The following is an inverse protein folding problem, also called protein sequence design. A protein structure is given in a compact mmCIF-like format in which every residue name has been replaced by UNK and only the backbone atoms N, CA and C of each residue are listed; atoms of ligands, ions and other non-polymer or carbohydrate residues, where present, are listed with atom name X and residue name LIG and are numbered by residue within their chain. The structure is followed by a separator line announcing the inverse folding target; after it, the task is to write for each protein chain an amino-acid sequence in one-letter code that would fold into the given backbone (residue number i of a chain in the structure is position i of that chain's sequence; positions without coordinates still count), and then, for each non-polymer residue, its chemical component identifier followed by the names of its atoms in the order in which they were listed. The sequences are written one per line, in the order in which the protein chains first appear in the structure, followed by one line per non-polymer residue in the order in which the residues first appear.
data_IF_626142659035
#
_entry.id   IF_626142659035
#
_cell.length_a   1.000
_cell.length_b   1.000
_cell.length_c   1.000
_cell.angle_alpha   90.00
_cell.angle_beta   90.00
_cell.angle_gamma   90.00
#
_symmetry.space_group_name_H-M   'P 1'
#
loop_
_entity.id
_entity.type
_entity.pdbx_description
1 polymer ?
#
# COMPACT_ATOMS: atom_id res chain seq x y z
N UNK A 1 -17.93 -5.43 -11.19
CA UNK A 1 -17.96 -4.44 -10.23
C UNK A 1 -19.08 -3.90 -10.04
N UNK A 2 -19.82 -3.48 -9.21
CA UNK A 2 -20.45 -3.07 -8.69
C UNK A 2 -21.06 -1.20 -9.42
N UNK A 3 -21.29 -1.52 -11.02
CA UNK A 3 -21.88 -0.47 -12.02
C UNK A 3 -22.16 1.00 -11.02
N UNK A 4 -22.24 0.45 -9.46
CA UNK A 4 -23.04 1.84 -8.89
C UNK A 4 -22.50 2.43 -7.65
N UNK A 5 -21.76 2.04 -8.10
CA UNK A 5 -20.43 3.14 -7.19
C UNK A 5 -19.03 3.04 -8.18
N UNK A 6 -18.66 4.10 -9.02
CA UNK A 6 -18.14 4.08 -9.95
C UNK A 6 -16.86 4.72 -9.00
N UNK A 7 -15.42 4.46 -9.48
CA UNK A 7 -14.11 4.86 -8.76
C UNK A 7 -14.11 6.11 -9.39
N UNK A 8 -14.13 7.35 -8.38
CA UNK A 8 -13.88 9.38 -8.60
C UNK A 8 -12.93 9.18 -9.56
N UNK A 9 -13.21 10.10 -10.40
CA UNK A 9 -12.10 10.61 -11.31
C UNK A 9 -10.91 11.74 -10.13
N UNK A 10 -9.84 11.45 -10.87
CA UNK A 10 -8.77 12.12 -10.21
C UNK A 10 -7.46 11.67 -11.14
N UNK A 11 -6.08 12.98 -10.56
CA UNK A 11 -5.14 12.87 -11.94
C UNK A 11 -4.22 11.94 -10.75
N UNK A 12 -4.33 10.80 -9.75
CA UNK A 12 -3.63 10.18 -8.93
C UNK A 12 -4.80 8.90 -8.67
N UNK A 13 -4.49 7.74 -8.57
CA UNK A 13 -5.31 6.83 -7.89
C UNK A 13 -3.91 5.83 -7.30
N UNK A 14 -4.80 5.40 -5.90
CA UNK A 14 -3.91 5.05 -4.91
C UNK A 14 -4.66 3.64 -4.15
N UNK A 15 -4.23 2.06 -4.49
CA UNK A 15 -4.38 1.13 -3.81
C UNK A 15 -3.41 0.85 -2.80
N UNK A 16 -4.24 0.31 -1.41
CA UNK A 16 -3.38 0.05 -0.43
C UNK A 16 -3.25 -1.51 -0.37
N UNK A 17 -3.32 -1.99 -0.97
CA UNK A 17 -3.29 -3.24 -0.66
C UNK A 17 -4.14 -4.36 -0.95
N UNK A 18 -4.22 -5.69 -0.87
CA UNK A 18 -4.89 -6.81 -0.83
C UNK A 18 -5.88 -6.24 -2.23
N UNK A 19 -4.76 -6.59 -3.06
CA UNK A 19 -4.95 -6.54 -4.68
C UNK A 19 -5.61 -7.86 -5.18
N UNK A 20 -5.12 -8.91 -4.31
CA UNK A 20 -5.80 -10.93 -4.81
C UNK A 20 -6.39 -10.95 -3.17
N UNK A 21 -7.33 -12.17 -3.13
CA UNK A 21 -7.76 -13.09 -2.29
C UNK A 21 -6.35 -13.78 -1.70
N UNK A 22 -5.55 -14.94 -2.45
CA UNK A 22 -4.21 -15.44 -1.93
C UNK A 22 -3.01 -15.35 -2.91
N UNK A 23 -3.36 -14.09 -3.67
CA UNK A 23 -1.97 -14.11 -4.42
C UNK A 23 -1.61 -15.20 -5.25
N UNK A 24 -3.19 -15.70 -6.10
CA UNK A 24 -2.60 -16.82 -7.31
C UNK A 24 -2.10 -16.09 -8.49
N UNK A 25 -1.52 -16.45 -9.60
CA UNK A 25 -1.25 -16.20 -10.86
C UNK A 25 -2.20 -15.31 -11.53
N UNK A 26 -3.21 -16.05 -11.68
CA UNK A 26 -4.59 -15.28 -12.50
C UNK A 26 -4.97 -14.05 -11.54
N UNK A 27 -5.03 -14.21 -10.52
CA UNK A 27 -5.66 -13.35 -9.21
C UNK A 27 -4.79 -11.77 -9.39
N UNK A 28 -3.70 -11.79 -9.87
CA UNK A 28 -2.59 -10.83 -9.70
C UNK A 28 -2.97 -10.13 -11.06
N UNK A 29 -2.93 -10.98 -12.54
CA UNK A 29 -3.29 -10.65 -13.77
C UNK A 29 -4.35 -10.20 -14.01
N UNK A 30 -5.43 -10.29 -13.67
CA UNK A 30 -6.77 -9.54 -13.48
C UNK A 30 -6.62 -8.54 -12.24
N UNK A 31 -6.18 -8.44 -11.24
CA UNK A 31 -5.87 -7.30 -10.79
C UNK A 31 -4.83 -6.15 -12.05
N UNK A 32 -4.13 -6.97 -12.18
CA UNK A 32 -2.97 -5.73 -12.72
C UNK A 32 -3.90 -5.11 -14.48
N UNK A 33 -4.27 -6.04 -14.97
CA UNK A 33 -5.37 -5.81 -15.77
C UNK A 33 -6.42 -4.92 -15.92
N UNK A 34 -7.01 -5.02 -14.79
CA UNK A 34 -8.27 -4.05 -14.22
C UNK A 34 -7.68 -2.86 -13.84
N UNK A 35 -6.76 -2.61 -13.32
CA UNK A 35 -5.96 -1.61 -12.41
C UNK A 35 -5.44 -0.92 -13.76
N UNK A 36 -4.63 -1.59 -14.93
CA UNK A 36 -4.42 -0.80 -16.06
C UNK A 36 -5.17 -0.22 -16.38
N UNK A 37 -6.21 -0.72 -17.44
CA UNK A 37 -7.48 -0.39 -17.88
C UNK A 37 -8.03 0.56 -17.19
N UNK A 38 -8.17 1.32 -16.16
CA UNK A 38 -8.87 2.10 -15.40
C UNK A 38 -8.75 3.24 -16.27
N UNK A 39 -9.28 4.29 -16.70
CA UNK A 39 -9.21 5.79 -17.12
C UNK A 39 -9.63 6.59 -16.24
N UNK A 40 -9.01 7.50 -16.63
CA UNK A 40 -9.22 8.89 -15.75
C UNK A 40 -7.94 9.34 -15.05
N UNK A 41 -7.08 8.85 -14.86
CA UNK A 41 -6.16 8.83 -14.07
C UNK A 41 -4.60 8.84 -14.87
N UNK A 42 -4.13 10.04 -14.69
CA UNK A 42 -2.53 10.01 -15.57
C UNK A 42 -1.52 9.18 -14.12
N UNK A 43 -1.59 8.70 -12.82
CA UNK A 43 -0.70 7.84 -12.10
C UNK A 43 -1.53 7.06 -11.85
N UNK A 44 -1.49 5.76 -11.36
CA UNK A 44 -1.48 4.79 -10.60
C UNK A 44 -0.97 4.07 -9.90
N UNK A 45 -0.87 3.78 -8.45
CA UNK A 45 0.26 3.50 -7.41
C UNK A 45 -0.72 2.51 -6.64
N UNK A 46 -0.01 1.29 -6.54
CA UNK A 46 -0.53 0.19 -5.72
C UNK A 46 1.11 -0.60 -4.91
N UNK A 47 0.23 -1.26 -3.58
CA UNK A 47 1.38 -2.13 -2.63
C UNK A 47 0.25 -3.20 -2.85
N UNK A 48 0.77 -3.89 -2.09
CA UNK A 48 0.64 -5.56 -1.80
C UNK A 48 -0.07 -5.06 -0.70
N UNK A 49 -0.80 -6.05 0.26
CA UNK A 49 -1.33 -6.37 1.50
C UNK A 49 -1.13 -7.61 2.05
N UNK A 50 -1.43 -8.26 2.88
CA UNK A 50 -1.44 -9.86 3.55
C UNK A 50 -2.13 -10.51 2.86
N UNK A 51 -2.96 -10.36 2.09
CA UNK A 51 -3.61 -11.58 0.92
C UNK A 51 -2.82 -11.70 -0.78
N UNK A 52 -1.37 -11.04 -0.99
CA UNK A 52 -0.75 -10.52 -1.99
C UNK A 52 0.29 -11.69 -2.05
N UNK A 53 0.36 -12.85 -1.55
CA UNK A 53 1.17 -13.90 -1.27
C UNK A 53 2.24 -14.12 -2.31
N UNK A 54 1.72 -13.89 -3.65
CA UNK A 54 3.03 -13.93 -4.99
C UNK A 54 3.81 -12.45 -4.89
N UNK A 55 3.49 -11.48 -4.23
CA UNK A 55 4.68 -10.52 -4.24
C UNK A 55 5.66 -10.69 -2.80
N UNK A 56 5.34 -11.75 -1.82
CA UNK A 56 6.63 -11.96 -0.64
C UNK A 56 7.65 -12.97 -0.94
N UNK A 57 8.76 -12.31 -1.79
CA UNK A 57 9.71 -13.57 -2.30
C UNK A 57 10.55 -14.42 -1.23
N UNK A 58 10.56 -14.03 -0.14
CA UNK A 58 11.38 -14.82 1.01
C UNK A 58 10.13 -16.10 1.52
N UNK A 59 9.03 -15.29 1.64
CA UNK A 59 8.08 -16.60 2.75
C UNK A 59 7.18 -17.59 2.31
N UNK A 60 7.15 -17.41 1.09
CA UNK A 60 6.70 -18.77 0.00
C UNK A 60 7.99 -19.32 -1.18
N UNK A 61 8.86 -20.35 -0.60
CA UNK A 61 9.73 -21.00 -1.26
C UNK A 61 8.89 -21.89 -2.15
N UNK A 62 7.85 -22.51 -1.73
CA UNK A 62 6.84 -23.26 -2.40
C UNK A 62 5.73 -23.23 -3.40
N UNK A 63 5.80 -21.52 -3.76
CA UNK A 63 5.35 -20.93 -4.65
C UNK A 63 6.30 -19.99 -5.56
N UNK A 64 7.71 -20.68 -5.91
CA UNK A 64 8.85 -19.88 -6.77
C UNK A 64 8.94 -20.18 -8.19
N UNK A 65 7.48 -20.40 -8.45
CA UNK A 65 7.22 -20.20 -9.74
C UNK A 65 6.05 -19.34 -9.77
N UNK A 66 5.27 -18.99 -8.89
CA UNK A 66 4.36 -17.89 -9.06
C UNK A 66 5.23 -16.56 -8.84
N UNK A 67 5.96 -16.53 -8.19
CA UNK A 67 7.05 -15.53 -7.88
C UNK A 67 7.80 -15.18 -9.01
N UNK A 68 8.14 -15.88 -9.52
CA UNK A 68 8.90 -16.10 -11.66
C UNK A 68 8.53 -15.06 -12.11
N UNK A 69 6.77 -16.00 -12.49
CA UNK A 69 5.62 -15.52 -13.26
C UNK A 69 5.38 -13.75 -12.81
N UNK A 70 4.98 -13.45 -11.37
CA UNK A 70 4.78 -12.53 -10.99
C UNK A 70 5.95 -11.09 -11.30
N UNK A 71 7.37 -12.01 -11.11
CA UNK A 71 8.56 -10.80 -11.73
C UNK A 71 8.44 -10.58 -12.92
N UNK A 72 8.07 -11.55 -13.68
CA UNK A 72 8.05 -11.89 -15.88
C UNK A 72 6.92 -10.32 -15.81
N UNK A 73 5.45 -10.49 -14.93
CA UNK A 73 4.32 -9.52 -15.35
C UNK A 73 4.76 -8.34 -14.94
N UNK A 74 5.82 -8.37 -13.90
CA UNK A 74 5.74 -6.61 -13.47
C UNK A 74 7.05 -5.78 -14.34
N UNK A 75 8.03 -6.87 -14.89
CA UNK A 75 8.68 -6.06 -16.22
C UNK A 75 8.70 -6.67 -17.01
N UNK A 76 7.17 -7.01 -17.65
CA UNK A 76 6.61 -6.86 -19.03
C UNK A 76 6.83 -5.57 -19.69
N UNK A 77 7.09 -5.54 -20.86
CA UNK A 77 7.14 -3.91 -21.45
C UNK A 77 6.28 -3.58 -21.46
N UNK A 78 4.70 -3.99 -21.37
CA UNK A 78 3.85 -3.47 -21.36
C UNK A 78 3.58 -2.36 -19.49
N UNK A 79 3.93 -2.83 -18.74
CA UNK A 79 3.80 -2.49 -17.17
C UNK A 79 4.56 -1.30 -17.29
N UNK A 80 5.60 -1.77 -17.67
CA UNK A 80 6.81 -0.20 -17.47
C UNK A 80 7.08 0.76 -18.79
N UNK A 81 5.91 0.43 -19.44
CA UNK A 81 5.28 1.80 -20.54
C UNK A 81 3.57 2.05 -20.04
N UNK A 82 3.10 1.71 -18.92
CA UNK A 82 2.53 2.30 -18.23
C UNK A 82 2.23 3.25 -17.39
N UNK A 83 1.10 3.67 -17.06
CA UNK A 83 1.11 4.88 -15.85
C UNK A 83 0.66 4.18 -14.46
N UNK A 84 1.26 2.27 -14.03
CA UNK A 84 0.81 1.70 -13.06
C UNK A 84 2.42 1.56 -12.43
N UNK A 85 2.34 1.61 -11.35
CA UNK A 85 3.51 1.56 -10.04
C UNK A 85 3.12 1.08 -8.94
N UNK A 86 4.08 -0.09 -8.95
CA UNK A 86 3.83 -0.86 -7.77
C UNK A 86 5.04 -0.26 -6.43
N UNK A 87 5.35 -0.22 -5.38
CA UNK A 87 5.87 0.09 -4.52
C UNK A 87 5.55 -0.67 -3.26
N UNK A 88 7.50 -1.29 -3.47
CA UNK A 88 7.84 -2.02 -2.44
C UNK A 88 8.86 -1.47 -1.24
N UNK A 89 9.02 -0.99 -0.46
CA UNK A 89 9.47 -0.25 0.27
C UNK A 89 10.76 0.36 -0.42
N UNK A 90 9.95 1.61 -1.29
CA UNK A 90 10.27 2.47 -2.34
C UNK A 90 9.78 3.53 -2.37
N UNK A 91 10.55 4.55 -2.51
CA UNK A 91 9.81 5.85 -3.01
C UNK A 91 9.55 5.92 -4.55
N UNK A 92 8.91 6.85 -4.93
CA UNK A 92 8.12 7.75 -6.32
C UNK A 92 7.83 9.05 -6.36
N UNK A 93 8.55 9.93 -7.31
CA UNK A 93 8.22 11.39 -7.45
C UNK A 93 7.63 11.36 -8.44
N UNK A 94 7.01 12.57 -8.63
CA UNK A 94 5.84 13.14 -9.49
C UNK A 94 6.16 14.95 -9.72
N UNK A 95 6.47 14.97 -10.53
CA UNK A 95 6.33 16.98 -10.60
C UNK A 95 5.06 17.84 -11.56
N UNK A 96 3.84 18.02 -11.07
CA UNK A 96 3.31 18.23 -10.97
C UNK A 96 3.14 20.42 -11.20
N UNK A 97 3.06 20.90 -12.34
CA UNK A 97 2.83 22.26 -12.20
C UNK A 97 2.24 23.06 -10.93
N UNK A 98 1.27 22.46 -10.85
CA UNK A 98 0.28 23.11 -9.64
C UNK A 98 1.24 23.60 -8.61
N UNK A 99 2.29 22.78 -8.12
CA UNK A 99 3.32 22.15 -6.68
C UNK A 99 4.89 22.72 -7.19
N UNK A 100 4.88 23.98 -6.01
CA UNK A 100 6.31 24.57 -6.38
C UNK A 100 7.96 23.38 -6.12
N UNK A 101 7.35 22.08 -6.01
CA UNK A 101 8.20 20.84 -6.01
C UNK A 101 7.55 19.47 -6.02
N UNK A 102 8.12 18.67 -6.33
CA UNK A 102 8.28 17.73 -6.92
C UNK A 102 7.12 16.75 -5.42
N UNK A 103 6.38 16.37 -5.44
CA UNK A 103 5.72 15.18 -4.40
C UNK A 103 6.05 13.93 -4.40
N UNK A 104 7.01 13.67 -3.31
CA UNK A 104 7.83 12.45 -2.79
C UNK A 104 6.49 11.46 -2.16
N UNK A 105 6.15 10.00 -2.80
CA UNK A 105 5.66 8.99 -2.53
C UNK A 105 6.34 8.03 -1.65
N UNK A 106 5.96 6.94 -0.88
CA UNK A 106 6.90 6.19 -0.54
C UNK A 106 5.68 5.01 -0.52
N UNK A 107 5.37 3.67 -0.38
CA UNK A 107 4.96 2.74 -0.56
C UNK A 107 5.75 1.68 0.54
N UNK A 108 4.80 0.64 1.20
CA UNK A 108 5.19 -0.54 1.77
C UNK A 108 3.97 -1.27 2.61
N UNK A 109 4.43 -2.33 2.39
CA UNK A 109 3.29 -3.34 2.38
C UNK A 109 3.24 -4.15 4.01
N UNK A 110 4.50 -4.05 4.54
CA UNK A 110 4.35 -4.73 5.74
C UNK A 110 3.53 -4.28 6.64
N UNK A 111 3.42 -4.99 7.96
CA UNK A 111 2.42 -4.56 8.94
C UNK A 111 2.61 -5.63 9.93
N UNK A 112 1.99 -5.13 11.29
CA UNK A 112 1.96 -5.89 12.43
C UNK A 112 1.79 -7.76 11.78
N UNK A 113 2.17 -9.10 12.89
CA UNK A 113 1.54 -10.48 12.44
C UNK A 113 -0.09 -10.83 13.24
N UNK A 114 -0.68 -10.76 11.92
CA UNK A 114 -2.19 -11.72 12.29
C UNK A 114 -2.31 -12.89 11.02
N UNK A 115 -2.15 -13.68 11.75
CA UNK A 115 -2.25 -15.28 11.52
C UNK A 115 -0.94 -15.03 10.42
N UNK A 116 -1.28 -16.54 10.05
CA UNK A 116 0.06 -16.94 8.88
C UNK A 116 0.15 -16.05 7.45
N UNK A 117 0.13 -14.67 7.66
CA UNK A 117 -0.57 -14.09 6.38
C UNK A 117 0.98 -13.41 5.39
N UNK A 118 0.79 -13.12 3.95
CA UNK A 118 1.63 -12.27 4.19
C UNK A 118 1.91 -11.00 4.26
N UNK A 119 3.69 -10.82 4.57
CA UNK A 119 3.94 -9.21 4.80
C UNK A 119 3.91 -9.24 6.39
N UNK A 120 3.96 -10.25 7.12
CA UNK A 120 3.59 -10.18 8.67
C UNK A 120 5.21 -10.14 9.33
N UNK A 121 5.05 -9.11 9.92
CA UNK A 121 6.62 -8.91 11.24
C UNK A 121 5.73 -9.21 12.58
N UNK A 122 6.53 -9.66 13.61
CA UNK A 122 6.51 -9.56 15.02
C UNK A 122 5.89 -7.91 15.41
N UNK A 123 5.44 -7.49 15.84
CA UNK A 123 4.51 -5.96 16.18
C UNK A 123 5.10 -5.30 16.77
N UNK A 124 6.30 -6.01 17.88
CA UNK A 124 7.45 -4.87 18.51
C UNK A 124 8.68 -5.33 17.74
N UNK A 125 9.23 -6.09 16.70
CA UNK A 125 10.20 -6.99 15.90
C UNK A 125 11.44 -5.91 15.88
N UNK A 126 12.33 -6.08 15.34
CA UNK A 126 13.51 -5.15 14.85
C UNK A 126 13.40 -5.24 13.62
N UNK A 127 12.74 -5.91 12.82
CA UNK A 127 12.98 -6.14 11.54
C UNK A 127 11.39 -5.08 11.17
N UNK A 128 10.53 -5.19 12.00
CA UNK A 128 8.95 -4.30 11.54
C UNK A 128 10.12 -2.77 11.39
N UNK A 129 10.55 -2.33 12.49
CA UNK A 129 10.95 -1.17 12.84
C UNK A 129 12.53 -0.66 11.94
N UNK A 130 12.80 -1.38 11.43
CA UNK A 130 13.70 -1.38 10.19
C UNK A 130 13.16 -0.79 8.91
N UNK A 131 12.17 -1.75 8.72
CA UNK A 131 11.42 -1.03 7.35
C UNK A 131 10.64 0.35 7.80
N UNK A 132 10.13 0.32 8.53
CA UNK A 132 9.68 1.65 8.87
C UNK A 132 10.58 2.98 9.21
N UNK A 133 11.82 2.44 9.52
CA UNK A 133 13.02 3.47 9.51
C UNK A 133 13.14 3.89 8.20
N UNK A 134 13.20 2.92 6.97
CA UNK A 134 13.67 3.10 5.41
C UNK A 134 12.57 4.52 5.29
N UNK A 135 11.75 4.50 5.65
CA UNK A 135 10.87 5.62 5.48
C UNK A 135 11.04 6.98 5.21
N UNK A 136 11.57 7.85 4.06
CA UNK A 136 12.62 9.35 4.17
C UNK A 136 11.48 10.40 4.65
N UNK A 137 12.29 10.82 5.42
CA UNK A 137 12.10 12.09 6.37
C UNK A 137 11.00 13.31 5.46
N UNK A 138 11.32 12.84 4.58
CA UNK A 138 10.72 13.90 3.05
C UNK A 138 9.67 13.78 2.45
N UNK A 139 9.56 12.42 2.80
CA UNK A 139 7.91 11.46 2.00
C UNK A 139 6.86 12.84 2.35
N UNK A 140 6.01 12.86 1.11
CA UNK A 140 4.87 13.51 1.20
C UNK A 140 3.77 12.70 1.63
N UNK A 141 3.67 11.45 0.63
CA UNK A 141 2.47 10.76 0.48
C UNK A 141 2.96 9.39 0.94
N UNK A 142 2.57 8.62 2.32
CA UNK A 142 2.78 7.45 2.59
C UNK A 142 1.95 6.72 2.35
N UNK A 143 2.14 5.34 2.07
CA UNK A 143 1.31 4.43 1.32
C UNK A 143 1.62 3.14 2.38
N UNK A 144 0.65 2.37 3.40
CA UNK A 144 0.90 1.33 4.14
C UNK A 144 -0.50 0.39 3.90
N UNK A 145 -0.19 -1.18 3.99
CA UNK A 145 -0.99 -1.95 4.01
C UNK A 145 -2.25 -1.77 5.36
N UNK A 146 -1.22 -2.13 6.57
CA UNK A 146 -1.83 -1.56 7.53
C UNK A 146 -1.83 -0.18 8.09
N UNK A 147 -3.01 0.19 9.39
CA UNK A 147 -2.74 1.46 10.02
C UNK A 147 -1.87 1.66 10.83
N UNK A 148 -1.80 2.98 11.54
CA UNK A 148 -0.87 3.62 12.57
C UNK A 148 -1.75 2.98 13.57
N UNK A 149 -1.16 2.86 14.68
CA UNK A 149 -2.22 2.67 16.00
C UNK A 149 -3.09 3.81 16.79
N UNK A 150 -3.89 4.03 16.83
CA UNK A 150 -4.96 4.82 17.23
C UNK A 150 -5.00 5.70 16.10
N UNK A 151 -5.41 4.74 14.93
CA UNK A 151 -5.38 5.93 13.60
C UNK A 151 -6.47 5.33 12.99
N UNK A 152 -7.68 5.13 13.11
CA UNK A 152 -8.28 4.27 11.71
C UNK A 152 -8.19 2.90 11.88
N UNK A 153 -8.09 2.34 13.34
CA UNK A 153 -7.65 0.93 13.53
C UNK A 153 -8.15 0.06 14.27
N UNK A 154 -9.32 0.39 14.45
CA UNK A 154 -10.22 -0.15 15.49
C UNK A 154 -11.01 -1.10 14.72
N UNK A 155 -11.35 -2.50 15.45
CA UNK A 155 -11.99 -3.77 15.85
C UNK A 155 -13.32 -3.39 16.06
N UNK A 156 -14.29 -4.61 15.70
CA UNK A 156 -15.19 -4.42 16.77
C UNK A 156 -15.21 -5.11 18.46
N UNK A 157 -15.75 -4.22 19.11
CA UNK A 157 -15.49 -3.72 20.56
C UNK A 157 -14.04 -2.94 20.57
N UNK A 158 -14.06 -2.00 19.52
CA UNK A 158 -13.06 -0.80 20.02
C UNK A 158 -11.48 -0.99 20.17
N UNK A 159 -11.46 -2.54 19.76
CA UNK A 159 -10.19 -2.60 19.93
C UNK A 159 -8.98 -1.69 18.92
N UNK A 160 -8.10 -1.31 19.06
CA UNK A 160 -7.03 -0.89 18.14
C UNK A 160 -6.09 -2.01 18.25
N UNK A 161 -5.57 -2.45 16.43
CA UNK A 161 -4.76 -2.64 16.62
C UNK A 161 -3.87 -2.71 15.60
N UNK A 162 -3.83 -1.32 15.05
CA UNK A 162 -2.83 -1.09 14.38
C UNK A 162 -1.05 -1.02 14.91
N UNK A 163 -0.17 -0.58 14.03
CA UNK A 163 1.26 -0.75 14.41
C UNK A 163 1.25 0.46 15.17
N UNK A 164 2.27 0.62 16.45
CA UNK A 164 3.04 1.37 17.08
C UNK A 164 4.28 2.13 16.43
N UNK A 165 4.81 0.79 16.28
CA UNK A 165 5.93 1.21 15.48
C UNK A 165 5.85 2.38 14.81
N UNK A 166 5.06 2.11 13.82
CA UNK A 166 4.38 2.91 12.24
C UNK A 166 4.08 4.29 12.59
N UNK A 167 3.28 4.10 14.26
CA UNK A 167 2.46 5.80 14.34
C UNK A 167 3.80 6.64 14.64
N UNK A 168 4.83 6.09 15.77
CA UNK A 168 5.56 6.84 16.25
C UNK A 168 6.69 7.27 14.60
N UNK A 169 6.80 6.52 13.43
CA UNK A 169 7.64 6.82 12.54
C UNK A 169 6.71 7.85 11.18
N UNK A 170 5.67 7.97 11.36
CA UNK A 170 4.90 8.97 10.61
C UNK A 170 4.58 9.59 11.45
N UNK A 171 4.60 9.83 12.92
CA UNK A 171 4.57 11.50 13.41
C UNK A 171 6.09 12.14 13.33
N UNK A 172 7.39 11.58 12.85
CA UNK A 172 8.55 12.18 12.88
C UNK A 172 8.07 12.49 11.69
N UNK A 173 7.60 11.88 10.25
CA UNK A 173 8.13 11.91 8.94
C UNK A 173 7.31 13.12 8.97
N UNK A 174 5.49 13.19 9.20
CA UNK A 174 4.54 14.12 9.23
C UNK A 174 4.54 14.17 7.69
N UNK A 175 3.46 13.31 7.15
CA UNK A 175 3.43 13.44 5.88
C UNK A 175 2.28 14.09 5.36
N UNK A 176 1.91 14.44 3.88
CA UNK A 176 0.70 15.64 4.23
C UNK A 176 -0.40 14.49 3.99
N UNK A 177 -0.32 13.07 3.72
CA UNK A 177 -1.20 11.76 3.27
C UNK A 177 -0.92 10.89 3.62
N UNK A 178 -1.43 10.22 4.53
CA UNK A 178 -1.04 8.77 4.74
C UNK A 178 -2.37 7.65 4.49
N UNK A 179 -2.25 7.01 3.35
CA UNK A 179 -3.09 6.05 2.81
C UNK A 179 -2.70 4.73 2.93
N UNK A 180 -4.21 3.98 3.96
CA UNK A 180 -3.85 2.66 4.37
C UNK A 180 -5.42 1.52 4.62
N UNK A 181 -5.23 0.36 4.67
CA UNK A 181 -6.54 -0.19 4.56
C UNK A 181 -6.44 -1.03 5.38
N UNK A 182 -6.70 -2.58 5.61
CA UNK A 182 -6.61 -3.71 6.45
C UNK A 182 -7.62 -4.43 7.31
N UNK A 183 -7.76 -2.54 7.90
CA UNK A 183 -9.23 -2.78 9.51
C UNK A 183 -10.40 -2.05 8.28
N UNK A 184 -10.67 -3.14 7.89
CA UNK A 184 -12.30 -2.35 7.22
C UNK A 184 -13.34 -2.24 8.08
N UNK A 185 -13.76 -2.29 9.45
CA UNK A 185 -14.24 -1.76 10.19
C UNK A 185 -13.97 -0.18 10.42
N UNK A 186 -13.11 0.47 9.88
CA UNK A 186 -12.12 1.54 10.21
C UNK A 186 -11.86 2.77 9.17
N UNK A 187 -12.82 1.96 8.43
CA UNK A 187 -12.94 3.01 6.75
C UNK A 187 -13.55 4.46 7.13
N UNK A 188 -12.78 5.22 6.15
CA UNK A 188 -12.63 6.75 6.28
C UNK A 188 -11.90 7.54 6.76
N UNK A 189 -11.83 8.48 6.77
CA UNK A 189 -10.77 9.97 6.64
C UNK A 189 -10.64 10.93 8.24
N UNK A 190 -9.43 10.94 8.72
CA UNK A 190 -9.35 11.71 9.72
C UNK A 190 -8.18 12.62 9.43
N UNK A 191 -7.86 14.11 9.78
CA UNK A 191 -6.93 14.81 10.38
C UNK A 191 -6.17 14.68 11.53
N UNK A 192 -4.68 14.16 11.63
CA UNK A 192 -4.46 14.31 12.92
C UNK A 192 -3.08 15.47 12.94
N UNK A 193 -3.12 16.38 13.45
CA UNK A 193 -2.18 17.59 13.07
C UNK A 193 -2.48 18.22 11.70
N UNK A 194 -1.14 17.93 10.81
CA UNK A 194 -1.17 18.48 9.18
C UNK A 194 -1.42 17.11 8.44
N UNK A 195 -1.43 16.11 9.05
CA UNK A 195 -1.42 15.13 8.21
C UNK A 195 -2.87 14.80 8.24
N UNK A 196 -3.53 14.41 6.34
CA UNK A 196 -4.60 13.65 6.75
C UNK A 196 -4.87 12.37 6.40
N UNK A 197 -5.30 11.20 7.16
CA UNK A 197 -4.97 9.95 7.10
C UNK A 197 -6.49 9.42 6.57
N UNK A 198 -6.34 8.16 5.57
CA UNK A 198 -7.14 7.71 5.08
C UNK A 198 -7.14 6.36 4.86
N UNK A 199 -8.01 5.52 6.08
CA UNK A 199 -8.42 3.77 5.62
C UNK A 199 -9.35 3.81 4.70
N UNK A 200 -8.96 3.18 3.20
CA UNK A 200 -9.39 3.30 2.02
C UNK A 200 -10.22 1.83 2.01
#
# INVERSE_FOLDING_TARGET
MDETNPIPQGDILIHSGDCTNVGKPHEVEDFVHWFMNLKGFDTKIFIAGNHDFAFEKHRYPHHKGDYDWYYHLMNEEKLSQSDVLYLEDSEFTIEYPEFSRPLKFWGSPWQPEFYNWAFNLPRHGEELEKYWSMIPNDTDILITHGPPHGIRDFVPNNFEVGCELLRVRVEQVNPLLHVFGHIHNAYGEVYKGDTLYVNA
#
